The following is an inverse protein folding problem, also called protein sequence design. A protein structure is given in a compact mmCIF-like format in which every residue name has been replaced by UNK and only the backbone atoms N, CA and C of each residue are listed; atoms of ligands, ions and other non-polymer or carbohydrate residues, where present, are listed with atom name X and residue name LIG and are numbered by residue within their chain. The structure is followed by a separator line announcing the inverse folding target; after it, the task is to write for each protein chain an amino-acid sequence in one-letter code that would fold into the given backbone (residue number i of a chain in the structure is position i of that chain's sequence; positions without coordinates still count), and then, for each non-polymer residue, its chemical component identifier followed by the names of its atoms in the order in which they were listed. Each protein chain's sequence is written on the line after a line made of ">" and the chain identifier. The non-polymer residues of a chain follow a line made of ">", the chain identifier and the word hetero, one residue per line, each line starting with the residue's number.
data_IF_770366457448
#
_entry.id   IF_770366457448
#
_cell.length_a   1.000
_cell.length_b   1.000
_cell.length_c   1.000
_cell.angle_alpha   90.00
_cell.angle_beta   90.00
_cell.angle_gamma   90.00
#
_symmetry.space_group_name_H-M   'P 1'
#
loop_
_entity.id
_entity.type
_entity.pdbx_description
1 polymer ?
#
# COMPACT_ATOMS: atom_id res chain seq x y z
N UNK A 1 -71.09 0.42 13.64
CA UNK A 1 -70.01 0.66 13.75
C UNK A 1 -68.76 0.40 12.89
N UNK A 2 -68.15 1.32 12.31
CA UNK A 2 -67.10 0.29 11.25
C UNK A 2 -66.18 -0.18 11.85
N UNK A 3 -65.78 -0.99 11.61
CA UNK A 3 -63.96 -1.96 12.44
C UNK A 3 -62.74 -0.86 11.82
N UNK A 4 -62.18 -0.81 12.56
CA UNK A 4 -60.86 0.18 12.48
C UNK A 4 -60.08 -0.64 11.57
N UNK A 5 -59.30 -0.51 10.28
CA UNK A 5 -58.30 -0.80 9.63
C UNK A 5 -57.39 -0.60 10.30
N UNK A 6 -56.34 -1.39 11.61
CA UNK A 6 -55.48 -1.40 11.96
C UNK A 6 -54.30 -1.94 10.87
N UNK A 7 -53.44 -1.10 10.35
CA UNK A 7 -52.28 -0.24 9.46
C UNK A 7 -51.26 -0.88 10.24
N UNK A 8 -50.72 -2.05 10.01
CA UNK A 8 -49.51 -3.20 10.36
C UNK A 8 -48.91 -2.51 9.91
N UNK A 9 -48.14 -1.31 9.85
CA UNK A 9 -46.52 -0.70 9.67
C UNK A 9 -45.81 -2.19 9.68
N UNK A 10 -45.58 -3.01 9.25
CA UNK A 10 -44.07 -3.43 8.83
C UNK A 10 -42.88 -2.49 8.93
N UNK A 11 -42.40 -2.02 9.72
CA UNK A 11 -40.84 -1.44 9.81
C UNK A 11 -40.03 -2.41 8.86
N UNK A 12 -39.38 -2.26 8.05
CA UNK A 12 -38.91 -2.96 7.20
C UNK A 12 -37.04 -2.76 8.17
N UNK A 13 -36.69 -3.59 8.63
CA UNK A 13 -35.36 -2.77 8.89
C UNK A 13 -34.40 -2.30 7.94
N UNK A 14 -33.82 -1.14 8.10
CA UNK A 14 -32.91 -0.15 7.49
C UNK A 14 -32.48 -1.51 6.67
N UNK A 15 -32.50 -1.45 5.10
CA UNK A 15 -31.93 -2.57 4.48
C UNK A 15 -30.80 -2.27 4.02
N UNK A 16 -29.56 -3.14 5.00
CA UNK A 16 -28.20 -2.71 4.44
C UNK A 16 -27.88 -3.08 2.83
N UNK A 17 -27.22 -2.36 2.52
CA UNK A 17 -26.84 -2.66 0.66
C UNK A 17 -25.32 -2.74 1.13
N UNK A 18 -24.75 -3.78 -0.14
CA UNK A 18 -23.63 -4.12 -0.25
C UNK A 18 -22.98 -2.83 -0.80
N UNK A 19 -22.06 -1.99 -0.41
CA UNK A 19 -21.49 -0.60 -1.47
C UNK A 19 -19.82 -1.06 -1.79
N UNK A 20 -19.92 -0.75 -2.52
CA UNK A 20 -18.63 -0.92 -2.95
C UNK A 20 -18.28 0.51 -3.83
N UNK A 21 -17.15 1.32 -3.19
CA UNK A 21 -16.50 2.70 -3.57
C UNK A 21 -14.56 2.61 -4.52
N UNK A 22 -14.98 3.28 -5.61
CA UNK A 22 -14.18 2.93 -6.08
C UNK A 22 -13.46 4.72 -6.36
N UNK A 23 -12.35 5.50 -6.22
CA UNK A 23 -12.11 6.33 -6.94
C UNK A 23 -11.09 7.69 -6.04
N UNK A 24 -11.29 8.87 -6.51
CA UNK A 24 -10.30 9.60 -5.98
C UNK A 24 -10.08 10.38 -4.39
N UNK A 25 -9.94 9.65 -3.73
CA UNK A 25 -9.67 10.58 -2.02
C UNK A 25 -9.48 11.75 -2.34
N UNK A 26 -10.07 12.18 -1.53
CA UNK A 26 -10.32 13.62 -1.17
C UNK A 26 -9.91 14.30 -0.04
N UNK A 27 -10.05 14.04 0.97
CA UNK A 27 -9.92 14.08 2.50
C UNK A 27 -9.48 12.66 3.47
N UNK A 28 -8.63 12.67 4.54
CA UNK A 28 -9.01 11.30 5.09
C UNK A 28 -9.17 12.15 6.67
N UNK A 29 -9.34 11.71 7.80
CA UNK A 29 -9.34 11.89 8.84
C UNK A 29 -9.46 11.08 10.16
N UNK A 30 -8.73 11.03 10.73
CA UNK A 30 -7.84 9.99 12.08
C UNK A 30 -8.49 10.30 13.27
N UNK A 31 -9.28 9.50 13.90
CA UNK A 31 -10.05 10.18 15.07
C UNK A 31 -9.16 9.65 16.41
N UNK A 32 -8.14 8.78 16.13
CA UNK A 32 -6.95 8.53 16.62
C UNK A 32 -7.75 7.87 18.32
N UNK A 33 -8.79 6.53 17.73
CA UNK A 33 -8.89 5.39 18.29
C UNK A 33 -8.94 4.59 17.50
N UNK A 34 -8.55 4.41 16.48
CA UNK A 34 -7.96 3.26 15.28
C UNK A 34 -9.15 3.41 14.10
N UNK A 35 -10.68 4.34 14.71
CA UNK A 35 -11.30 4.61 13.72
C UNK A 35 -11.03 5.90 12.69
N UNK A 36 -11.77 5.87 11.56
CA UNK A 36 -11.36 7.14 10.84
C UNK A 36 -13.01 7.07 10.11
N UNK A 37 -12.14 8.40 8.96
CA UNK A 37 -13.15 8.79 7.67
C UNK A 37 -12.03 8.76 6.44
N UNK A 38 -12.86 8.33 5.42
CA UNK A 38 -12.22 8.81 4.08
C UNK A 38 -13.23 8.99 3.24
N UNK A 39 -12.83 10.86 2.70
CA UNK A 39 -13.60 11.20 1.20
C UNK A 39 -13.49 10.21 0.23
N UNK A 40 -14.56 9.44 -0.52
CA UNK A 40 -14.10 8.81 -1.95
C UNK A 40 -15.20 9.34 -2.80
N UNK A 41 -14.78 10.19 -3.77
CA UNK A 41 -15.87 10.79 -4.84
C UNK A 41 -16.80 11.41 -4.09
N UNK A 42 -16.47 12.66 -2.65
CA UNK A 42 -17.39 13.29 -2.68
C UNK A 42 -18.26 12.40 -1.69
N UNK A 43 -18.00 11.54 -1.22
CA UNK A 43 -18.71 10.22 -0.18
C UNK A 43 -18.16 10.07 1.34
N UNK A 44 -18.43 10.55 2.35
CA UNK A 44 -17.93 10.44 3.22
C UNK A 44 -17.56 9.13 3.97
N UNK A 45 -16.68 8.15 3.87
CA UNK A 45 -17.46 6.76 4.53
C UNK A 45 -16.36 6.48 5.82
N UNK A 46 -17.09 5.82 6.77
CA UNK A 46 -16.41 5.67 8.14
C UNK A 46 -15.62 4.19 7.81
N UNK A 47 -14.21 4.65 8.50
CA UNK A 47 -13.89 3.07 9.12
C UNK A 47 -13.59 2.98 10.41
N UNK A 48 -14.26 1.79 10.54
CA UNK A 48 -14.46 1.48 12.27
C UNK A 48 -12.73 0.81 12.53
N UNK A 49 -12.73 0.84 13.82
CA UNK A 49 -11.48 0.25 14.57
C UNK A 49 -11.70 -1.58 14.02
N UNK A 50 -10.55 -1.70 13.46
CA UNK A 50 -10.18 -2.96 13.21
C UNK A 50 -10.16 -2.94 11.75
N UNK A 51 -11.12 -1.99 10.58
CA UNK A 51 -10.77 -2.49 9.82
C UNK A 51 -9.90 -2.30 8.76
N UNK A 52 -9.49 -3.68 8.02
CA UNK A 52 -8.27 -3.75 7.06
C UNK A 52 -7.74 -2.71 6.10
N UNK A 53 -7.05 -1.75 6.19
CA UNK A 53 -6.38 -1.13 5.38
C UNK A 53 -5.40 -1.42 4.76
N UNK A 54 -4.96 -1.20 3.33
CA UNK A 54 -3.87 -1.62 2.43
C UNK A 54 -3.73 -0.77 1.28
N UNK A 55 -2.20 -1.22 1.32
CA UNK A 55 -1.34 -0.71 -0.27
C UNK A 55 -1.31 -1.74 -0.60
N UNK A 56 -0.75 -1.44 -2.27
CA UNK A 56 -0.12 -2.63 -2.50
C UNK A 56 0.89 -3.91 -1.71
N UNK A 57 1.77 -2.84 -0.67
CA UNK A 57 2.60 -3.56 -0.32
C UNK A 57 2.67 -3.51 0.93
N UNK A 58 1.47 -3.12 1.41
CA UNK A 58 1.55 -2.69 3.42
C UNK A 58 0.32 -2.77 3.52
N UNK A 59 0.00 -3.42 5.11
CA UNK A 59 -1.27 -3.22 5.74
C UNK A 59 -0.74 -1.64 6.49
N UNK A 60 -1.66 -0.86 6.68
CA UNK A 60 -1.78 0.33 7.37
C UNK A 60 -2.74 0.80 8.50
N UNK A 61 -2.03 0.77 9.43
CA UNK A 61 -2.88 2.01 10.68
C UNK A 61 -3.59 2.89 9.74
N UNK A 62 -4.86 3.48 10.73
CA UNK A 62 -5.46 4.28 10.01
C UNK A 62 -4.56 6.00 10.39
N UNK A 63 -3.82 5.86 11.27
CA UNK A 63 -3.36 7.09 11.68
C UNK A 63 -1.91 7.03 10.11
N UNK A 64 -1.26 6.12 9.31
CA UNK A 64 -0.72 5.63 8.67
C UNK A 64 -1.42 6.11 7.39
N UNK A 65 -2.73 6.20 7.04
CA UNK A 65 -3.71 6.55 5.71
C UNK A 65 -4.11 7.98 5.93
N UNK A 66 -3.91 8.55 7.40
CA UNK A 66 -3.98 10.33 7.45
C UNK A 66 -2.99 10.62 7.22
N UNK A 67 -1.67 10.01 7.57
CA UNK A 67 -0.71 11.20 7.61
C UNK A 67 0.07 11.43 6.46
N UNK A 68 -0.13 13.30 6.46
CA UNK A 68 -0.01 13.86 4.95
C UNK A 68 1.45 14.03 4.76
N UNK A 69 2.25 13.71 5.44
CA UNK A 69 3.52 13.43 4.82
C UNK A 69 3.69 12.70 2.96
N UNK A 70 4.22 14.01 2.26
CA UNK A 70 4.14 13.58 0.90
C UNK A 70 4.76 12.48 0.49
N UNK A 71 4.32 11.62 -0.33
CA UNK A 71 4.93 10.29 -0.76
C UNK A 71 6.19 11.15 -2.05
N UNK A 72 7.47 10.26 -1.98
CA UNK A 72 8.40 11.07 -2.70
C UNK A 72 8.11 11.36 -4.06
N UNK A 73 8.36 12.29 -4.80
CA UNK A 73 8.43 12.87 -5.83
C UNK A 73 6.62 13.42 -6.65
N UNK A 74 5.85 13.15 -5.27
CA UNK A 74 4.07 13.71 -5.67
C UNK A 74 4.29 14.84 -5.25
N UNK A 75 2.92 16.33 -5.04
CA UNK A 75 2.77 17.33 -4.98
C UNK A 75 1.58 17.16 -3.52
N UNK A 76 0.68 15.65 -3.68
CA UNK A 76 -0.47 15.75 -2.58
C UNK A 76 0.37 15.24 -1.53
N UNK A 77 -0.51 15.50 -0.31
CA UNK A 77 -0.15 15.56 0.67
C UNK A 77 -0.63 13.65 1.01
N UNK A 78 -0.13 12.96 1.09
CA UNK A 78 -0.23 11.47 1.53
C UNK A 78 -0.97 10.85 0.65
N UNK A 79 -1.96 10.42 0.26
CA UNK A 79 -2.69 9.43 -0.39
C UNK A 79 -3.92 10.49 -1.25
N UNK A 80 -3.93 11.68 -0.55
CA UNK A 80 -4.52 12.60 -1.47
C UNK A 80 -4.41 12.82 -2.62
N UNK A 81 -5.35 12.40 -3.77
CA UNK A 81 -5.81 12.27 -5.27
C UNK A 81 -5.02 11.53 -5.66
N UNK A 82 -4.98 10.22 -4.66
CA UNK A 82 -4.68 9.02 -4.99
C UNK A 82 -6.19 8.09 -5.04
N UNK A 83 -6.21 7.24 -5.43
CA UNK A 83 -7.23 6.10 -5.70
C UNK A 83 -7.27 5.24 -4.25
N UNK A 84 -8.35 5.43 -3.78
CA UNK A 84 -9.64 4.47 -3.24
C UNK A 84 -9.84 2.94 -3.71
N UNK A 85 -10.26 1.62 -3.36
CA UNK A 85 -11.15 1.12 -3.79
C UNK A 85 -11.75 0.33 -2.41
N UNK A 86 -12.89 0.79 -1.67
CA UNK A 86 -13.45 0.73 -0.53
C UNK A 86 -14.37 -0.50 -0.63
N UNK A 87 -15.03 -1.78 0.26
CA UNK A 87 -15.82 -2.82 -0.10
C UNK A 87 -16.18 -2.37 1.34
N UNK A 88 -17.69 -2.28 1.55
CA UNK A 88 -18.54 -2.48 2.56
C UNK A 88 -19.96 -2.22 2.59
N UNK A 89 -20.79 -1.31 3.32
CA UNK A 89 -22.07 -1.52 3.61
C UNK A 89 -22.47 -0.16 3.22
N UNK A 90 -24.07 0.27 3.01
CA UNK A 90 -24.34 1.27 3.15
C UNK A 90 -25.80 1.18 3.89
N UNK A 91 -26.51 1.78 4.64
CA UNK A 91 -27.22 1.85 5.55
C UNK A 91 -27.82 3.01 5.71
N UNK A 92 -29.23 3.50 5.49
CA UNK A 92 -29.52 4.67 5.63
C UNK A 92 -28.69 5.87 4.68
N UNK A 93 -27.88 5.47 3.65
CA UNK A 93 -27.56 6.81 2.82
C UNK A 93 -25.41 7.01 3.56
N UNK A 94 -25.61 6.23 4.88
CA UNK A 94 -23.94 6.10 5.13
C UNK A 94 -23.70 4.67 5.46
N UNK A 95 -22.06 5.46 4.71
CA UNK A 95 -21.42 4.07 4.19
C UNK A 95 -20.19 3.86 5.12
N UNK A 96 -20.20 2.85 5.36
CA UNK A 96 -19.23 1.98 6.33
C UNK A 96 -18.43 0.45 5.80
N UNK A 97 -16.79 1.40 5.81
CA UNK A 97 -15.90 0.53 5.01
C UNK A 97 -15.82 -1.02 5.89
N UNK A 98 -15.86 -2.26 5.24
CA UNK A 98 -15.40 -3.35 6.03
C UNK A 98 -13.90 -3.84 5.81
N UNK A 99 -13.56 -3.08 3.83
CA UNK A 99 -12.16 -3.42 3.72
C UNK A 99 -11.84 -2.36 2.83
N UNK A 100 -10.57 -1.57 3.28
CA UNK A 100 -9.95 -0.18 2.55
C UNK A 100 -8.33 -0.70 1.74
N UNK A 101 -8.82 -0.12 0.11
CA UNK A 101 -7.37 -0.77 -0.65
C UNK A 101 -7.48 1.14 -0.89
N UNK A 102 -6.12 1.12 -0.77
CA UNK A 102 -5.81 2.74 -1.13
C UNK A 102 -4.43 2.64 -2.29
N UNK A 103 -4.41 3.35 -2.99
CA UNK A 103 -2.46 3.93 -3.73
C UNK A 103 -2.65 5.32 -4.04
N UNK A 104 -1.56 6.05 -3.80
CA UNK A 104 -1.12 7.22 -4.01
C UNK A 104 -1.34 7.42 -5.75
N UNK A 105 -0.78 6.50 -6.64
CA UNK A 105 -1.11 6.64 -8.13
C UNK A 105 -0.60 5.19 -8.31
N UNK A 106 -1.16 4.31 -9.89
CA UNK A 106 -0.72 3.03 -10.10
C UNK A 106 -0.29 3.51 -11.64
N UNK A 107 1.17 2.98 -11.73
CA UNK A 107 1.46 2.80 -12.94
C UNK A 107 2.48 1.69 -13.48
N UNK A 108 2.04 1.18 -14.62
CA UNK A 108 2.80 0.01 -14.99
C UNK A 108 3.54 0.07 -16.39
N UNK A 109 4.91 0.16 -16.20
CA UNK A 109 6.26 0.74 -17.36
C UNK A 109 6.62 -1.05 -17.74
N UNK A 110 6.36 -1.92 -18.62
CA UNK A 110 7.18 -2.65 -19.63
C UNK A 110 7.91 -1.92 -20.67
N UNK A 111 9.28 -2.68 -20.62
CA UNK A 111 10.17 -2.28 -21.77
C UNK A 111 11.26 -2.81 -21.78
N UNK A 112 12.40 -2.12 -22.50
CA UNK A 112 13.62 -2.38 -22.35
C UNK A 112 14.52 -1.58 -21.08
N UNK A 113 15.62 -2.47 -20.71
CA UNK A 113 16.51 -1.73 -19.76
C UNK A 113 17.57 -0.73 -20.75
N UNK A 114 17.45 0.42 -20.18
CA UNK A 114 17.86 1.63 -20.80
C UNK A 114 19.54 2.36 -19.98
N UNK A 115 19.21 1.94 -18.79
CA UNK A 115 20.33 2.02 -18.46
C UNK A 115 20.33 1.49 -16.90
N UNK A 116 21.58 0.76 -16.14
CA UNK A 116 21.62 0.08 -14.84
C UNK A 116 21.72 0.89 -13.77
N UNK A 117 22.86 2.38 -14.11
CA UNK A 117 23.42 3.27 -12.82
C UNK A 117 22.84 5.05 -13.30
N UNK A 118 21.96 5.63 -13.26
CA UNK A 118 20.82 5.16 -12.88
C UNK A 118 19.65 3.97 -13.29
N UNK A 119 19.06 2.92 -12.77
CA UNK A 119 18.15 2.04 -13.00
C UNK A 119 17.19 3.18 -13.91
N UNK A 120 17.21 2.30 -15.33
CA UNK A 120 16.06 3.15 -16.29
C UNK A 120 15.66 2.33 -17.25
N UNK A 121 14.08 2.31 -17.66
CA UNK A 121 13.49 1.47 -18.63
C UNK A 121 12.99 2.69 -19.37
N UNK A 122 12.98 2.11 -20.73
CA UNK A 122 12.81 3.13 -21.80
C UNK A 122 13.03 4.44 -21.29
N UNK A 123 14.25 4.76 -20.70
CA UNK A 123 14.66 6.12 -21.00
C UNK A 123 14.04 6.62 -19.43
N UNK A 124 12.83 6.24 -18.66
CA UNK A 124 12.38 6.72 -17.51
C UNK A 124 13.17 5.94 -16.31
N UNK A 125 13.47 6.91 -15.61
CA UNK A 125 14.25 6.83 -14.34
C UNK A 125 13.32 6.34 -13.45
N UNK A 126 14.12 4.80 -13.02
CA UNK A 126 13.16 4.15 -12.01
C UNK A 126 13.98 4.00 -10.64
N UNK A 127 13.22 4.18 -9.18
CA UNK A 127 13.67 4.17 -7.96
C UNK A 127 12.95 3.52 -7.42
N UNK A 128 13.55 2.43 -6.43
CA UNK A 128 12.48 1.46 -6.11
C UNK A 128 12.21 2.39 -4.42
N UNK A 129 10.91 2.37 -3.81
CA UNK A 129 10.06 3.27 -3.35
C UNK A 129 10.48 3.09 -1.79
N UNK A 130 10.68 3.91 -0.99
CA UNK A 130 11.30 4.12 0.31
C UNK A 130 10.45 4.88 0.87
N UNK A 131 8.92 4.42 1.00
CA UNK A 131 7.75 4.81 2.03
C UNK A 131 7.38 3.92 2.74
N UNK A 132 7.08 3.98 3.96
CA UNK A 132 6.57 2.55 4.87
C UNK A 132 5.31 2.30 4.74
N UNK A 133 4.44 3.30 4.16
CA UNK A 133 3.42 3.10 3.85
C UNK A 133 2.54 2.39 2.46
N UNK A 134 4.10 2.31 2.18
CA UNK A 134 3.86 1.21 0.65
C UNK A 134 5.38 0.91 -0.39
N UNK A 135 6.20 -0.09 0.80
CA UNK A 135 7.37 -0.04 0.72
C UNK A 135 7.50 -0.46 -0.83
N UNK A 136 8.54 -0.62 -1.60
CA UNK A 136 9.07 -0.99 -2.91
C UNK A 136 10.45 -2.53 -2.29
N UNK A 137 10.09 -3.36 -3.22
CA UNK A 137 10.40 -4.87 -2.84
C UNK A 137 12.09 -4.59 -3.61
N UNK A 138 12.61 -5.93 -3.53
CA UNK A 138 14.15 -5.88 -4.23
C UNK A 138 13.76 -6.05 -5.32
N UNK A 139 14.36 -5.54 -6.52
CA UNK A 139 14.58 -5.66 -7.51
C UNK A 139 15.25 -7.74 -8.26
N UNK A 140 14.15 -8.25 -8.78
CA UNK A 140 13.91 -9.58 -9.01
C UNK A 140 14.19 -9.62 -10.09
N UNK A 141 14.61 -11.41 -10.77
CA UNK A 141 15.03 -11.61 -12.02
C UNK A 141 13.63 -12.07 -12.31
N UNK A 142 12.73 -11.68 -13.36
CA UNK A 142 11.61 -12.10 -14.22
C UNK A 142 10.87 -13.73 -14.85
N UNK A 143 12.07 -14.81 -14.36
CA UNK A 143 11.77 -15.85 -14.55
C UNK A 143 12.19 -17.01 -13.63
N UNK A 144 13.27 -16.54 -13.16
CA UNK A 144 13.64 -17.11 -11.80
C UNK A 144 12.53 -16.71 -10.35
N UNK A 145 13.17 -15.34 -10.14
CA UNK A 145 12.26 -14.93 -9.00
C UNK A 145 13.32 -14.02 -7.98
N UNK A 146 14.64 -14.52 -8.44
CA UNK A 146 15.75 -14.20 -7.47
C UNK A 146 15.93 -12.95 -7.26
N UNK A 147 16.08 -11.79 -6.19
CA UNK A 147 16.76 -10.73 -6.52
C UNK A 147 17.98 -10.90 -6.52
N UNK A 148 18.08 -9.80 -7.48
CA UNK A 148 19.16 -9.50 -8.83
C UNK A 148 19.93 -8.25 -8.32
N UNK A 149 21.14 -8.09 -8.07
CA UNK A 149 22.11 -6.71 -8.15
C UNK A 149 21.66 -5.75 -9.36
N UNK A 150 21.57 -4.46 -8.93
CA UNK A 150 20.65 -3.89 -9.89
C UNK A 150 21.51 -2.90 -11.11
N UNK A 151 22.94 -3.15 -10.96
CA UNK A 151 24.09 -3.19 -11.38
C UNK A 151 24.92 -4.03 -12.56
N UNK A 152 24.31 -5.17 -12.21
CA UNK A 152 24.44 -6.32 -13.19
C UNK A 152 23.33 -6.36 -14.06
N UNK A 153 22.13 -5.86 -13.87
CA UNK A 153 21.40 -6.07 -15.13
C UNK A 153 21.61 -5.39 -16.32
N UNK A 154 21.49 -6.69 -17.51
CA UNK A 154 22.21 -6.27 -18.56
C UNK A 154 20.76 -5.03 -19.23
N UNK A 155 22.00 -4.03 -19.60
CA UNK A 155 21.08 -3.07 -20.65
C UNK A 155 20.63 -3.33 -21.57
N UNK A 156 19.36 -3.57 -21.97
CA UNK A 156 18.94 -3.86 -23.90
C UNK A 156 17.68 -5.19 -23.06
N UNK A 157 17.99 -5.99 -21.61
CA UNK A 157 17.13 -6.71 -21.26
C UNK A 157 15.55 -6.00 -21.24
N UNK A 158 14.92 -7.00 -20.87
CA UNK A 158 13.25 -6.30 -20.47
C UNK A 158 13.33 -6.07 -19.34
N UNK A 159 12.24 -5.87 -18.97
CA UNK A 159 11.89 -5.06 -17.73
C UNK A 159 10.47 -5.13 -17.47
N UNK A 160 10.03 -5.34 -16.08
CA UNK A 160 8.32 -4.69 -15.73
C UNK A 160 8.77 -4.15 -14.58
N UNK A 161 7.86 -2.90 -14.37
CA UNK A 161 8.21 -1.60 -13.12
C UNK A 161 6.41 -1.32 -12.56
N UNK A 162 6.20 -1.89 -11.58
CA UNK A 162 4.68 -1.03 -11.31
C UNK A 162 5.20 -0.44 -9.98
N UNK A 163 4.45 0.90 -9.82
CA UNK A 163 4.65 1.67 -9.06
C UNK A 163 3.68 3.42 -9.36
N UNK A 164 4.13 4.29 -9.50
CA UNK A 164 3.88 5.16 -9.83
C UNK A 164 4.48 6.65 -9.98
N UNK A 165 4.56 7.25 -10.72
CA UNK A 165 5.76 8.51 -11.49
C UNK A 165 5.05 9.56 -11.08
N UNK A 166 6.46 10.24 -10.59
CA UNK A 166 6.28 11.14 -9.60
C UNK A 166 6.48 12.57 -10.78
N UNK A 167 6.39 13.97 -10.15
CA UNK A 167 6.02 15.57 -10.96
C UNK A 167 7.44 15.50 -12.27
N UNK A 168 8.36 15.04 -11.71
CA UNK A 168 10.24 14.80 -11.79
C UNK A 168 10.05 13.63 -12.86
N UNK A 169 8.73 13.08 -13.45
CA UNK A 169 9.54 11.71 -14.51
C UNK A 169 9.76 10.65 -13.90
N UNK A 170 10.50 10.28 -12.82
CA UNK A 170 11.14 9.33 -11.96
C UNK A 170 9.61 8.44 -11.65
N UNK A 171 10.01 7.28 -12.06
CA UNK A 171 8.83 6.43 -11.46
C UNK A 171 9.42 5.78 -10.44
N UNK A 172 8.85 5.53 -9.08
CA UNK A 172 8.72 5.47 -7.67
C UNK A 172 7.73 4.08 -7.89
N UNK A 173 8.73 3.05 -7.62
CA UNK A 173 8.56 1.64 -8.02
C UNK A 173 8.32 0.94 -6.77
N UNK A 174 7.34 0.19 -6.42
CA UNK A 174 6.36 -1.14 -5.23
C UNK A 174 7.49 -2.32 -5.99
N UNK A 175 7.28 -2.64 -7.42
CA UNK A 175 8.33 -4.08 -7.73
C UNK A 175 9.04 -3.36 -8.92
N UNK A 176 9.79 -5.05 -8.96
CA UNK A 176 10.38 -4.24 -10.45
C UNK A 176 10.94 -5.67 -10.64
N UNK A 177 10.83 -6.55 -12.10
CA UNK A 177 11.15 -7.52 -12.35
C UNK A 177 12.04 -7.13 -13.99
N UNK A 178 13.19 -8.05 -14.31
CA UNK A 178 14.22 -8.00 -15.06
C UNK A 178 14.81 -9.30 -15.62
N UNK A 179 14.85 -9.27 -16.73
CA UNK A 179 15.94 -9.94 -17.91
C UNK A 179 17.04 -10.58 -17.47
N UNK A 180 17.58 -11.54 -16.90
CA UNK A 180 18.80 -11.57 -16.06
C UNK A 180 19.74 -10.85 -15.07
N UNK A 181 20.38 -10.53 -14.84
CA UNK A 181 21.07 -10.13 -13.87
C UNK A 181 21.86 -11.06 -12.82
N UNK A 182 22.95 -10.72 -12.12
CA UNK A 182 23.56 -11.59 -11.44
C UNK A 182 22.42 -11.53 -9.58
N UNK A 183 22.25 -12.63 -9.22
CA UNK A 183 21.87 -12.53 -7.85
C UNK A 183 22.35 -12.18 -6.71
N UNK A 184 21.87 -11.69 -5.87
CA UNK A 184 22.12 -10.68 -4.67
C UNK A 184 21.97 -11.44 -3.96
N UNK A 185 23.37 -11.55 -2.83
CA UNK A 185 24.14 -12.47 -2.12
C UNK A 185 22.75 -12.20 -1.08
N UNK A 186 21.49 -12.82 -0.84
CA UNK A 186 20.61 -12.65 0.46
C UNK A 186 21.67 -13.22 1.71
N UNK A 187 21.89 -11.75 2.61
CA UNK A 187 22.04 -11.82 3.25
C UNK A 187 21.06 -12.08 4.21
N UNK A 188 20.54 -13.64 4.95
CA UNK A 188 19.57 -13.81 5.48
C UNK A 188 19.49 -12.40 6.89
N UNK A 189 18.98 -11.70 7.10
CA UNK A 189 18.70 -10.96 8.85
C UNK A 189 18.66 -11.98 9.58
N UNK A 190 19.97 -12.22 10.01
CA UNK A 190 20.13 -13.66 11.57
C UNK A 190 19.12 -12.63 12.19
N UNK A 191 17.87 -12.79 12.81
CA UNK A 191 17.03 -12.57 13.53
C UNK A 191 18.07 -12.74 14.98
N UNK A 192 18.74 -11.70 15.97
CA UNK A 192 19.08 -11.32 16.71
C UNK A 192 18.88 -12.69 17.62
N UNK A 193 20.05 -13.61 17.78
CA UNK A 193 20.16 -14.64 18.59
C UNK A 193 20.14 -14.16 19.58
N UNK A 194 19.64 -13.78 20.90
CA UNK A 194 19.80 -13.57 22.35
C UNK A 194 21.09 -14.02 22.61
N UNK A 195 21.78 -13.47 22.76
CA UNK A 195 22.97 -14.02 23.44
C UNK A 195 22.27 -14.98 24.84
N UNK A 196 22.36 -16.35 24.75
CA UNK A 196 21.96 -16.80 25.83
C UNK A 196 23.39 -16.12 27.20
N UNK A 197 22.69 -15.93 28.22
CA UNK A 197 23.89 -15.45 29.36
C UNK A 197 24.41 -15.91 29.42
N UNK A 198 26.25 -16.09 28.92
CA UNK A 198 26.65 -17.27 29.71
C UNK A 198 27.03 -17.15 31.05
N UNK A 199 26.67 -17.93 32.08
CA UNK A 199 26.78 -17.69 33.34
C UNK A 199 27.81 -18.32 33.75
N UNK A 200 29.26 -17.17 33.67
CA UNK A 200 31.24 -17.32 33.61
C UNK A 200 30.77 -17.82 35.37
N UNK A 201 31.42 -18.76 35.65
CA UNK A 201 32.13 -19.20 37.05
C UNK A 201 33.48 -18.64 36.80
N UNK A 202 33.13 -18.55 38.62
CA UNK A 202 34.11 -17.30 38.71
C UNK A 202 35.93 -18.34 38.94
N UNK A 203 36.68 -17.97 38.38
CA UNK A 203 37.97 -18.82 38.42
C UNK A 203 38.74 -18.19 39.96
N UNK A 204 38.99 -18.74 41.04
CA UNK A 204 39.97 -18.44 42.14
C UNK A 204 41.14 -17.70 41.64
N UNK A 205 41.54 -17.23 42.34
CA UNK A 205 43.19 -16.71 42.51
C UNK A 205 44.30 -17.65 42.59
N UNK A 206 45.24 -17.47 42.01
CA UNK A 206 46.90 -17.58 42.43
C UNK A 206 47.85 -16.90 41.85
#
# INVERSE_FOLDING_TARGET
>A
MPESLQLLAVCLPDAQVKAIVEGPISAVADHRDGSGTITVMGIVIQIPVGTPITTPTATLTMAQLADPTTFPGRSQPGFIGGVAVINGSSTDGIVTASDVFVTPAQNFLVGQVTGNQPFKVNGVKVQILNDARMPGGVMRNIFEGFPVVPASVPIGGAATVEGYIGITGTLHATRVEVEGGTAAKVVPVRSAVKQRASWGRPLTAT
#
